data_IF_034474630428
#
_entry.id   IF_034474630428
#
_cell.length_a   1.000
_cell.length_b   1.000
_cell.length_c   1.000
_cell.angle_alpha   90.00
_cell.angle_beta   90.00
_cell.angle_gamma   90.00
#
_symmetry.space_group_name_H-M   'P 1'
#
loop_
_entity.id
_entity.type
_entity.pdbx_description
1 polymer ?
#
# COMPACT_ATOMS: atom_id res chain seq x y z
N UNK A 1 10.06 3.91 -11.42
CA UNK A 1 9.79 3.29 -10.44
C UNK A 1 9.85 4.41 -9.13
N UNK A 2 9.33 4.78 -8.05
CA UNK A 2 9.82 5.44 -6.93
C UNK A 2 10.06 4.14 -5.85
N UNK A 3 11.02 4.86 -5.24
CA UNK A 3 11.50 4.03 -3.94
C UNK A 3 11.20 4.20 -3.08
N UNK A 4 10.84 3.49 -1.62
CA UNK A 4 10.04 3.28 -0.47
C UNK A 4 11.66 3.65 0.55
N UNK A 5 11.59 4.48 1.73
CA UNK A 5 12.81 4.70 2.20
C UNK A 5 11.97 4.16 4.02
N UNK A 6 12.33 3.39 4.36
CA UNK A 6 12.48 2.58 5.29
C UNK A 6 12.86 3.63 6.72
N UNK A 7 11.71 3.46 7.28
CA UNK A 7 11.58 4.67 8.68
C UNK A 7 12.98 4.38 9.34
N UNK A 8 13.68 5.28 9.77
CA UNK A 8 15.45 5.19 10.76
C UNK A 8 14.94 4.59 12.01
N UNK A 9 13.76 4.69 12.62
CA UNK A 9 13.12 4.32 14.11
C UNK A 9 13.13 2.46 14.09
N UNK A 10 12.73 2.00 12.84
CA UNK A 10 12.40 0.80 13.03
C UNK A 10 13.26 0.11 11.72
N UNK A 11 14.44 -0.07 11.55
CA UNK A 11 15.27 -0.44 10.96
C UNK A 11 14.94 -1.67 10.30
N UNK A 12 15.00 -2.67 8.92
CA UNK A 12 14.56 -3.87 8.45
C UNK A 12 16.06 -4.40 9.26
N UNK A 13 15.83 -6.16 8.84
CA UNK A 13 16.96 -7.13 9.32
C UNK A 13 17.67 -7.27 7.72
N UNK A 14 16.78 -7.54 6.97
CA UNK A 14 17.30 -8.13 5.67
C UNK A 14 16.89 -7.54 4.30
N UNK A 15 15.47 -6.75 4.44
CA UNK A 15 15.19 -5.56 3.19
C UNK A 15 15.97 -4.99 2.97
N UNK A 16 16.25 -4.75 1.74
CA UNK A 16 17.12 -3.38 1.50
C UNK A 16 16.72 -2.31 0.98
N UNK A 17 15.58 -2.49 -0.03
CA UNK A 17 14.98 -1.71 -0.82
C UNK A 17 13.20 -2.64 -1.24
N UNK A 18 12.58 -1.25 -0.95
CA UNK A 18 11.24 -1.72 -2.15
C UNK A 18 11.13 -0.38 -2.96
N UNK A 19 10.73 -0.94 -4.40
CA UNK A 19 10.01 -0.16 -5.40
C UNK A 19 8.79 -0.30 -5.25
N UNK A 20 8.18 0.96 -5.73
CA UNK A 20 6.82 0.96 -6.28
C UNK A 20 6.42 1.43 -7.08
N UNK A 21 5.34 1.18 -8.44
CA UNK A 21 5.04 1.89 -8.80
C UNK A 21 3.34 1.58 -9.73
N UNK A 22 2.54 2.36 -10.76
CA UNK A 22 1.45 1.71 -11.53
C UNK A 22 2.51 1.27 -12.27
N UNK A 23 1.37 -0.17 -12.80
CA UNK A 23 1.53 -1.11 -13.51
C UNK A 23 0.77 -0.77 -14.83
N UNK A 24 -0.56 -0.42 -14.04
CA UNK A 24 -1.56 0.06 -15.33
C UNK A 24 -2.25 0.78 -14.87
N UNK A 25 -3.32 1.44 -15.51
CA UNK A 25 -4.33 2.23 -15.31
C UNK A 25 -5.58 2.23 -16.46
N UNK A 26 -6.91 1.60 -16.23
CA UNK A 26 -7.57 1.44 -17.54
C UNK A 26 -9.26 1.83 -16.80
N UNK A 27 -10.38 1.47 -17.31
CA UNK A 27 -11.64 1.55 -17.06
C UNK A 27 -11.63 0.87 -15.78
N UNK A 28 -11.45 -0.28 -15.78
CA UNK A 28 -11.41 -1.94 -14.71
C UNK A 28 -10.95 -1.90 -13.72
N UNK A 29 -9.48 -1.34 -13.65
CA UNK A 29 -8.46 -1.50 -12.79
C UNK A 29 -7.17 -0.71 -12.66
N UNK A 30 -6.84 -0.21 -11.69
CA UNK A 30 -5.42 0.30 -11.23
C UNK A 30 -5.12 -0.69 -10.86
N UNK A 31 -3.73 -1.44 -11.53
CA UNK A 31 -2.69 -2.01 -11.04
C UNK A 31 -1.62 -1.44 -10.61
N UNK A 32 -0.86 -2.17 -9.37
CA UNK A 32 0.29 -1.65 -8.41
C UNK A 32 0.82 -2.44 -8.74
N UNK A 33 2.05 -2.04 -8.54
CA UNK A 33 3.32 -3.37 -7.97
C UNK A 33 4.34 -2.56 -6.93
N UNK A 34 4.54 -3.69 -5.91
CA UNK A 34 5.53 -3.91 -4.73
C UNK A 34 6.54 -4.47 -5.09
N UNK A 35 8.25 -4.36 -5.35
CA UNK A 35 9.33 -5.02 -5.38
C UNK A 35 9.83 -4.91 -4.36
N UNK A 36 10.36 -6.09 -3.47
CA UNK A 36 11.53 -6.04 -2.30
C UNK A 36 12.47 -6.51 -2.45
N UNK A 37 13.75 -6.15 -2.40
CA UNK A 37 15.13 -6.65 -2.48
C UNK A 37 15.73 -7.44 -0.68
N UNK A 38 15.93 -8.29 -0.65
CA UNK A 38 16.36 -9.13 0.90
C UNK A 38 15.19 -9.99 1.31
N UNK A 39 14.34 -10.14 0.18
CA UNK A 39 13.02 -10.68 0.98
C UNK A 39 13.07 -11.98 1.88
N UNK A 40 14.38 -12.70 2.06
CA UNK A 40 14.66 -14.01 2.61
C UNK A 40 13.80 -13.81 3.76
N UNK A 41 13.94 -13.26 4.32
CA UNK A 41 13.23 -13.43 5.98
C UNK A 41 11.74 -12.58 5.73
N UNK A 42 10.82 -12.41 5.03
CA UNK A 42 9.84 -11.49 5.00
C UNK A 42 8.93 -12.78 5.58
N UNK A 43 8.12 -12.14 6.05
CA UNK A 43 6.98 -13.07 7.06
C UNK A 43 5.46 -13.16 5.37
N UNK A 44 5.68 -13.81 5.16
CA UNK A 44 4.11 -13.85 4.14
C UNK A 44 3.04 -14.52 4.95
N UNK A 45 1.99 -13.49 5.52
CA UNK A 45 0.91 -13.95 6.07
C UNK A 45 0.48 -15.02 5.97
N UNK A 46 -0.66 -15.93 6.58
CA UNK A 46 -1.12 -17.03 6.15
C UNK A 46 -2.27 -16.83 5.13
N UNK A 47 -2.52 -17.38 4.10
CA UNK A 47 -3.67 -17.30 3.38
C UNK A 47 -4.59 -17.35 4.26
N UNK A 48 -5.72 -16.70 4.45
CA UNK A 48 -6.82 -15.98 5.06
C UNK A 48 -8.57 -16.04 3.61
N UNK A 49 -7.65 -16.26 3.18
CA UNK A 49 -8.99 -16.24 1.65
C UNK A 49 -9.18 -14.58 1.14
N UNK A 50 -10.11 -14.40 0.20
CA UNK A 50 -10.76 -13.11 -0.03
C UNK A 50 -12.03 -12.63 1.08
N UNK A 51 -11.78 -11.44 1.54
CA UNK A 51 -12.62 -10.75 2.15
C UNK A 51 -12.16 -9.75 2.96
N UNK A 52 -12.77 -8.65 3.65
CA UNK A 52 -12.51 -7.59 4.64
C UNK A 52 -12.05 -8.47 5.89
N UNK A 53 -11.02 -7.71 6.39
CA UNK A 53 -10.49 -7.59 7.63
C UNK A 53 -9.90 -6.39 7.99
N UNK A 54 -9.88 -6.19 9.60
CA UNK A 54 -8.92 -4.83 10.02
C UNK A 54 -7.57 -5.24 10.50
N UNK A 55 -6.83 -4.40 11.11
CA UNK A 55 -5.35 -4.41 11.51
C UNK A 55 -4.55 -5.14 10.87
N UNK A 56 -4.66 -5.21 9.47
CA UNK A 56 -3.62 -6.15 8.40
C UNK A 56 -2.37 -5.36 8.63
N UNK A 57 -2.24 -4.03 8.98
CA UNK A 57 -0.82 -3.65 9.53
C UNK A 57 -0.20 -3.85 10.57
N UNK A 58 -0.76 -5.27 11.22
CA UNK A 58 0.00 -6.13 12.47
C UNK A 58 1.15 -7.63 11.75
N UNK A 59 1.20 -7.18 10.29
CA UNK A 59 2.31 -8.18 9.86
C UNK A 59 2.48 -7.97 8.43
N UNK A 60 2.88 -8.68 7.24
CA UNK A 60 3.13 -7.93 6.04
C UNK A 60 1.80 -7.65 5.35
N UNK A 61 2.09 -5.99 5.13
CA UNK A 61 0.37 -5.68 4.26
C UNK A 61 1.55 -4.34 3.27
N UNK A 62 0.60 -4.17 2.43
CA UNK A 62 1.19 -3.51 1.40
C UNK A 62 -0.31 -1.98 1.17
N UNK A 63 0.18 -0.83 1.27
CA UNK A 63 -1.16 0.26 1.33
C UNK A 63 -0.70 1.47 0.43
N UNK A 64 -1.78 1.61 -0.16
CA UNK A 64 -1.71 2.51 -0.77
C UNK A 64 -3.18 3.65 -0.74
N UNK A 65 -2.68 5.17 -0.26
CA UNK A 65 -3.11 6.38 -0.09
C UNK A 65 -3.03 7.09 -1.28
N UNK A 66 -4.99 7.35 -1.70
CA UNK A 66 -4.85 8.28 -2.77
C UNK A 66 -5.71 9.84 -2.07
N UNK A 67 -5.41 10.87 -2.29
CA UNK A 67 -6.15 12.17 -2.20
C UNK A 67 -6.04 12.93 -3.33
N UNK A 68 -7.29 13.12 -3.58
CA UNK A 68 -7.56 14.93 -4.60
C UNK A 68 -6.37 16.01 -4.14
N UNK A 69 -6.15 16.58 -5.27
CA UNK A 69 -4.81 17.72 -4.74
C UNK A 69 -5.33 18.84 -4.00
N UNK A 70 -6.52 19.22 -3.76
CA UNK A 70 -6.73 20.21 -2.81
C UNK A 70 -7.49 19.36 -1.91
N UNK A 71 -7.92 17.87 -1.07
CA UNK A 71 -9.05 17.46 -0.50
C UNK A 71 -8.32 17.53 0.68
N UNK A 72 -8.62 17.88 2.07
CA UNK A 72 -8.02 17.22 2.98
C UNK A 72 -8.53 15.66 3.50
N UNK A 73 -9.46 15.19 2.58
CA UNK A 73 -9.93 13.89 2.92
C UNK A 73 -9.13 12.67 1.69
N UNK A 74 -9.11 11.60 1.93
CA UNK A 74 -8.08 10.59 1.42
C UNK A 74 -9.01 9.78 1.19
N UNK A 75 -8.32 8.54 0.51
CA UNK A 75 -9.06 7.03 0.67
C UNK A 75 -8.11 6.34 0.86
N UNK A 76 -7.64 5.00 1.70
CA UNK A 76 -6.59 4.41 2.01
C UNK A 76 -6.97 2.79 1.75
N UNK A 77 -6.00 2.30 1.11
CA UNK A 77 -6.78 0.50 0.80
C UNK A 77 -5.28 0.00 1.32
N UNK A 78 -5.65 -0.57 2.14
CA UNK A 78 -4.89 -1.78 2.61
C UNK A 78 -5.06 -3.14 2.15
N UNK A 79 -4.06 -4.09 2.23
CA UNK A 79 -3.82 -5.12 0.72
C UNK A 79 -2.77 -5.91 1.72
N UNK A 80 -2.92 -7.28 1.69
CA UNK A 80 -2.73 -8.29 2.53
C UNK A 80 -2.12 -9.27 1.37
N UNK A 81 -1.11 -9.82 1.58
CA UNK A 81 -0.82 -11.96 0.76
C UNK A 81 -1.44 -12.72 1.37
N UNK A 82 -1.84 -12.44 2.00
CA UNK A 82 -3.06 -13.66 2.96
C UNK A 82 -4.36 -13.39 2.25
N UNK A 83 -5.01 -12.65 0.99
CA UNK A 83 -5.52 -11.89 -0.02
C UNK A 83 -7.13 -11.44 1.10
N UNK A 84 -6.83 -10.94 2.42
CA UNK A 84 -7.47 -9.79 3.29
C UNK A 84 -7.48 -8.36 2.52
N UNK A 85 -7.95 -7.65 2.96
CA UNK A 85 -7.81 -6.74 2.54
C UNK A 85 -8.54 -5.19 3.19
N UNK A 86 -8.71 -4.27 3.26
CA UNK A 86 -9.78 -2.79 3.63
C UNK A 86 -9.35 -1.89 2.65
N UNK A 87 -10.71 -0.82 2.80
CA UNK A 87 -10.20 0.44 2.18
C UNK A 87 -11.46 1.27 2.73
N UNK A 88 -11.09 2.30 3.57
CA UNK A 88 -11.16 3.39 4.16
C UNK A 88 -11.42 4.93 3.52
N UNK A 89 -12.62 5.68 3.56
CA UNK A 89 -12.42 7.20 3.04
C UNK A 89 -12.42 8.14 4.73
N UNK A 90 -11.48 8.81 4.77
CA UNK A 90 -11.10 9.78 5.79
C UNK A 90 -11.14 10.84 5.10
N UNK A 91 -11.39 11.88 6.20
CA UNK A 91 -12.08 13.51 5.96
C UNK A 91 -11.00 14.18 5.92
N UNK A 92 -9.94 13.66 7.30
CA UNK A 92 -8.76 14.24 7.49
C UNK A 92 -7.47 13.46 7.69
N UNK A 93 -6.38 13.54 8.57
CA UNK A 93 -5.43 12.59 9.18
C UNK A 93 -6.09 12.15 9.98
N UNK A 94 -6.17 10.93 10.09
CA UNK A 94 -6.64 10.28 11.05
C UNK A 94 -7.87 10.61 11.31
N UNK A 95 -9.06 11.05 10.64
CA UNK A 95 -10.00 12.06 10.89
C UNK A 95 -11.42 11.37 10.23
N UNK A 96 -12.47 10.85 10.84
CA UNK A 96 -13.97 10.73 10.02
C UNK A 96 -13.68 9.43 9.20
N UNK A 97 -12.71 8.35 9.36
CA UNK A 97 -12.82 6.46 9.41
C UNK A 97 -13.92 6.40 8.49
N UNK A 98 -14.06 6.10 7.72
CA UNK A 98 -15.46 5.06 7.59
C UNK A 98 -15.06 4.10 6.28
N UNK A 99 -15.36 3.13 6.39
CA UNK A 99 -15.21 1.40 5.46
C UNK A 99 -16.12 2.41 3.94
N UNK A 100 -15.26 2.41 3.23
CA UNK A 100 -15.56 2.17 1.53
C UNK A 100 -16.00 1.15 1.19
N UNK A 101 -16.75 1.57 0.63
CA UNK A 101 -17.50 0.59 -0.88
C UNK A 101 -17.26 0.89 -1.85
N UNK A 102 -16.70 -1.01 -2.15
CA UNK A 102 -16.20 -1.24 -3.40
C UNK A 102 -16.95 -2.53 -4.38
N UNK A 103 -17.43 -2.25 -5.63
CA UNK A 103 -17.67 -3.27 -6.28
C UNK A 103 -17.98 -4.43 -6.59
N UNK A 104 -16.45 -5.02 -5.80
CA UNK A 104 -15.80 -5.81 -6.34
C UNK A 104 -14.34 -5.96 -5.21
N UNK A 105 -13.98 -7.04 -4.77
CA UNK A 105 -13.10 -7.37 -3.72
C UNK A 105 -11.39 -7.17 -5.28
N UNK A 106 -10.46 -6.41 -4.47
CA UNK A 106 -9.56 -6.30 -5.37
C UNK A 106 -8.51 -7.72 -5.16
N UNK A 107 -8.13 -7.59 -6.18
CA UNK A 107 -6.49 -9.28 -6.38
C UNK A 107 -5.59 -8.57 -6.01
N UNK A 108 -4.71 -9.83 -4.91
CA UNK A 108 -3.57 -9.46 -4.31
C UNK A 108 -2.73 -10.52 -4.88
N UNK A 109 -1.77 -10.66 -5.07
CA UNK A 109 -0.22 -11.56 -5.56
C UNK A 109 0.63 -11.73 -5.10
N UNK A 110 1.28 -12.21 -4.03
CA UNK A 110 2.62 -12.36 -4.02
C UNK A 110 3.20 -13.49 -4.41
N UNK A 111 4.39 -13.11 -5.11
CA UNK A 111 5.80 -14.28 -5.32
C UNK A 111 6.85 -13.72 -4.58
N UNK A 112 7.34 -14.46 -3.66
CA UNK A 112 8.32 -14.96 -3.16
C UNK A 112 9.15 -15.02 -3.83
N UNK A 113 10.87 -15.06 -3.70
CA UNK A 113 12.07 -15.98 -3.88
C UNK A 113 12.97 -16.27 -2.51
N UNK A 114 14.00 -16.36 -2.82
CA UNK A 114 14.94 -16.56 -2.00
C UNK A 114 15.60 -15.12 -1.57
N UNK A 115 16.31 -14.34 -2.55
CA UNK A 115 15.87 -13.21 -2.30
C UNK A 115 15.15 -11.65 -3.25
N UNK A 116 14.47 -12.00 -3.53
CA UNK A 116 13.09 -11.15 -4.34
C UNK A 116 12.21 -11.38 -4.58
N UNK A 117 10.88 -10.58 -3.52
CA UNK A 117 9.82 -10.49 -3.73
C UNK A 117 8.88 -9.62 -4.42
N UNK A 118 7.98 -10.27 -5.08
CA UNK A 118 6.74 -9.26 -5.64
C UNK A 118 5.87 -9.29 -5.39
N UNK A 119 4.97 -8.05 -5.11
CA UNK A 119 3.69 -7.80 -4.25
C UNK A 119 2.68 -7.35 -5.37
N UNK A 120 1.75 -7.81 -6.36
CA UNK A 120 1.17 -6.95 -7.43
C UNK A 120 -0.51 -6.96 -6.48
N UNK A 121 -0.97 -6.01 -6.64
CA UNK A 121 -2.54 -5.61 -6.57
C UNK A 121 -3.20 -5.05 -7.56
N UNK A 122 -4.53 -4.92 -8.09
CA UNK A 122 -5.71 -5.16 -8.68
C UNK A 122 -6.42 -4.35 -7.96
N UNK A 123 -7.15 -2.99 -8.46
CA UNK A 123 -7.95 -2.43 -7.26
C UNK A 123 -9.04 -1.96 -8.34
N UNK A 124 -10.41 -2.38 -7.60
CA UNK A 124 -11.55 -1.82 -8.88
C UNK A 124 -11.38 -0.35 -9.17
N UNK A 125 -11.43 -0.12 -10.81
CA UNK A 125 -11.18 1.30 -10.73
C UNK A 125 -12.72 2.54 -10.35
N UNK A 126 -13.78 1.63 -10.29
CA UNK A 126 -15.12 2.23 -10.11
C UNK A 126 -15.18 2.52 -8.74
N UNK A 127 -14.39 1.66 -8.28
CA UNK A 127 -14.12 2.37 -6.30
C UNK A 127 -13.28 3.14 -6.03
N UNK A 128 -12.65 3.84 -6.71
CA UNK A 128 -11.52 4.74 -6.89
C UNK A 128 -12.08 6.60 -6.41
N UNK A 129 -11.44 7.05 -6.08
CA UNK A 129 -11.60 8.73 -5.97
C UNK A 129 -11.28 9.04 -7.82
N UNK A 130 -12.14 10.40 -7.62
CA UNK A 130 -12.22 10.50 -9.04
C UNK A 130 -10.51 11.40 -9.46
N UNK A 131 -9.63 10.88 -10.28
CA UNK A 131 -8.95 11.66 -11.23
C UNK A 131 -8.57 13.04 -11.18
N UNK A 132 -7.70 13.65 -11.32
CA UNK A 132 -6.16 13.78 -10.88
C UNK A 132 -5.85 13.30 -9.43
N UNK A 133 -5.22 12.27 -8.66
CA UNK A 133 -4.81 12.60 -7.47
C UNK A 133 -2.90 12.35 -7.13
N UNK A 134 -2.95 12.23 -5.55
CA UNK A 134 -1.71 12.33 -5.54
C UNK A 134 -2.02 10.77 -4.39
N UNK A 135 -0.86 10.09 -4.43
CA UNK A 135 -0.66 9.06 -4.11
C UNK A 135 0.43 8.71 -2.85
N UNK A 136 0.23 8.21 -1.98
CA UNK A 136 1.00 7.62 -1.11
C UNK A 136 1.05 6.11 -1.19
N UNK A 137 2.60 5.58 -0.97
CA UNK A 137 2.63 4.27 -1.43
C UNK A 137 3.85 3.96 -0.24
N UNK A 138 3.07 2.53 0.35
CA UNK A 138 3.77 2.47 1.40
C UNK A 138 3.75 0.68 1.44
N UNK A 139 4.72 0.18 2.91
CA UNK A 139 4.28 -1.10 3.17
C UNK A 139 4.63 -1.28 4.69
N UNK A 140 4.03 -1.97 5.46
CA UNK A 140 4.64 -2.79 6.67
C UNK A 140 5.21 -4.13 6.24
N UNK A 141 6.72 -4.12 6.68
CA UNK A 141 7.05 -5.43 6.55
C UNK A 141 7.38 -5.85 8.09
N UNK A 142 6.84 -7.47 8.00
CA UNK A 142 7.67 -8.45 8.75
C UNK A 142 8.46 -9.28 8.46
N UNK A 143 9.83 -9.02 9.34
CA UNK A 143 10.86 -10.27 8.97
C UNK A 143 10.57 -11.16 10.36
N UNK A 144 11.14 -12.39 10.41
CA UNK A 144 11.59 -13.31 11.01
C UNK A 144 12.07 -12.79 12.52
N UNK A 145 11.26 -13.32 13.43
CA UNK A 145 11.65 -12.94 14.54
C UNK A 145 10.72 -11.75 15.09
N UNK A 146 9.65 -11.25 14.73
CA UNK A 146 9.00 -11.03 14.66
C UNK A 146 9.51 -8.88 14.24
N UNK A 147 10.12 -8.63 13.51
CA UNK A 147 10.71 -7.56 13.34
C UNK A 147 10.07 -6.41 12.22
N UNK A 148 9.77 -5.67 12.70
CA UNK A 148 9.16 -4.87 11.87
C UNK A 148 9.56 -3.22 11.52
N UNK A 149 9.47 -3.13 9.89
CA UNK A 149 10.28 -2.14 9.25
C UNK A 149 8.65 -1.50 8.50
N UNK A 150 9.00 0.12 8.62
CA UNK A 150 7.78 0.79 7.88
C UNK A 150 8.34 1.35 6.88
N UNK A 151 7.44 0.94 5.52
CA UNK A 151 8.40 1.40 3.96
C UNK A 151 7.46 2.88 4.15
N UNK A 152 7.79 3.87 3.57
CA UNK A 152 7.05 5.17 2.47
C UNK A 152 7.67 5.87 1.59
N UNK A 153 6.73 6.33 0.76
CA UNK A 153 7.69 7.41 -0.28
C UNK A 153 8.26 8.78 0.65
N UNK A 154 7.82 9.21 1.89
CA UNK A 154 8.49 10.20 2.31
C UNK A 154 8.12 9.79 4.28
N UNK A 155 9.25 10.11 5.02
CA UNK A 155 8.98 9.69 6.17
C UNK A 155 8.81 11.82 7.23
N UNK A 156 8.39 12.15 7.55
CA UNK A 156 8.69 13.43 8.26
C UNK A 156 8.53 13.60 9.55
N UNK A 157 8.50 12.70 10.60
CA UNK A 157 8.32 12.34 11.73
C UNK A 157 9.22 11.22 12.18
N UNK A 158 9.26 11.17 13.57
CA UNK A 158 10.05 10.76 14.45
C UNK A 158 9.37 8.86 14.59
N UNK A 159 8.00 9.09 14.38
CA UNK A 159 7.56 8.37 14.96
C UNK A 159 6.92 7.67 13.44
N UNK A 160 6.54 6.44 12.73
CA UNK A 160 6.17 6.09 11.21
C UNK A 160 4.42 6.46 11.45
N UNK A 161 4.49 7.73 10.67
CA UNK A 161 3.31 7.93 10.28
C UNK A 161 2.78 7.88 8.15
N UNK A 162 2.05 6.92 7.81
CA UNK A 162 1.63 6.94 6.36
C UNK A 162 1.09 8.04 6.26
N UNK A 163 -0.42 8.18 7.45
CA UNK A 163 -1.38 9.55 6.90
C UNK A 163 -0.79 10.74 6.65
N UNK A 164 0.62 11.00 7.34
CA UNK A 164 0.89 11.79 7.01
C UNK A 164 0.82 12.60 5.19
N UNK A 165 -0.17 13.96 4.98
CA UNK A 165 -0.31 14.66 4.07
C UNK A 165 1.41 14.36 3.32
N UNK A 166 2.67 14.89 3.74
CA UNK A 166 4.14 14.69 3.33
C UNK A 166 4.49 13.36 2.16
N UNK A 167 3.67 12.37 2.76
CA UNK A 167 3.52 10.62 2.35
C UNK A 167 2.82 10.87 1.03
N UNK A 168 2.50 11.49 -0.01
CA UNK A 168 1.41 11.53 -0.80
C UNK A 168 1.94 12.65 -2.47
N UNK A 169 3.39 11.71 -2.47
CA UNK A 169 4.29 12.69 -3.53
C UNK A 169 4.13 12.19 -4.89
N UNK A 170 3.49 10.94 -5.10
CA UNK A 170 3.18 10.35 -6.49
C UNK A 170 1.98 11.11 -7.16
N UNK A 171 2.49 11.26 -8.48
CA UNK A 171 1.04 11.83 -9.30
C UNK A 171 0.33 10.74 -10.16
N UNK A 172 -0.81 10.40 -9.36
CA UNK A 172 -1.74 9.43 -10.74
C UNK A 172 -2.34 10.35 -11.42
N UNK A 173 -2.57 10.00 -12.76
CA UNK A 173 -3.61 11.01 -14.09
C UNK A 173 -4.49 9.98 -13.89
N UNK A 174 -5.40 10.71 -15.01
CA UNK A 174 -6.67 9.57 -15.07
C UNK A 174 -6.51 8.51 -15.98
N UNK A 175 -7.48 7.69 -15.57
CA UNK A 175 -7.02 5.95 -16.44
C UNK A 175 -6.97 6.20 -18.18
N UNK A 176 -5.97 6.27 -19.03
CA UNK A 176 -5.48 5.92 -20.49
C UNK A 176 -7.23 5.21 -20.51
N UNK A 177 -8.00 6.24 -21.78
CA UNK A 177 -8.68 5.45 -22.37
C UNK A 177 -8.08 4.20 -23.08
N UNK A 178 -8.94 3.47 -22.62
CA UNK A 178 -8.70 1.98 -23.47
C UNK A 178 -9.27 1.76 -25.07
#
# INVERSE_FOLDING_TARGET
MAELTCHPAHPSLLVRSIETRVIGFDASWLRVRWRILGAGKVVVPPFAGKGRADDLWQTTCFELFLRQPESRGYTEFNLSPSERWNAYDFSGRREGMIERPLPREPECAMRKGSDIAVFDAAIPAAGLPQAPLRCGFTAVIEEEGGVKSYWSLTHSADAPDFHDPACFTLELAAPTAS
#
